data_IF_664931761379
#
_entry.id   IF_664931761379
#
_cell.length_a   1.000
_cell.length_b   1.000
_cell.length_c   1.000
_cell.angle_alpha   90.00
_cell.angle_beta   90.00
_cell.angle_gamma   90.00
#
_symmetry.space_group_name_H-M   'P 1'
#
loop_
_entity.id
_entity.type
_entity.pdbx_description
1 polymer ?
#
# COMPACT_ATOMS: atom_id res chain seq x y z
N UNK A 1 15.91 -21.27 77.22
CA UNK A 1 14.86 -20.50 76.28
C UNK A 1 15.72 -20.52 74.56
N UNK A 2 15.33 -21.56 73.84
CA UNK A 2 16.13 -21.33 72.90
C UNK A 2 15.32 -21.20 71.66
N UNK A 3 15.30 -20.13 70.96
CA UNK A 3 14.70 -19.48 70.04
C UNK A 3 14.73 -19.93 68.56
N UNK A 4 13.93 -20.96 67.82
CA UNK A 4 14.24 -21.41 66.84
C UNK A 4 13.95 -20.16 65.05
N UNK A 5 15.04 -19.91 64.69
CA UNK A 5 14.85 -19.23 63.58
C UNK A 5 14.25 -20.23 62.58
N UNK A 6 13.35 -20.14 61.48
CA UNK A 6 12.91 -20.61 60.50
C UNK A 6 13.14 -19.92 59.70
N UNK A 7 14.58 -20.21 58.37
CA UNK A 7 14.68 -19.31 57.06
C UNK A 7 13.32 -19.29 56.79
N UNK A 8 13.05 -18.45 55.70
CA UNK A 8 11.54 -18.01 54.53
C UNK A 8 12.51 -18.14 53.51
N UNK A 9 12.22 -19.18 52.35
CA UNK A 9 12.50 -19.64 51.03
C UNK A 9 12.00 -18.38 50.46
N UNK A 10 12.30 -17.16 49.90
CA UNK A 10 12.02 -16.29 48.60
C UNK A 10 11.97 -17.18 47.61
N UNK A 11 11.07 -17.57 46.77
CA UNK A 11 10.87 -17.81 45.58
C UNK A 11 10.79 -16.86 44.85
N UNK A 12 11.99 -16.63 43.86
CA UNK A 12 12.09 -15.14 43.25
C UNK A 12 11.45 -15.78 41.45
N UNK A 13 10.58 -15.41 41.16
CA UNK A 13 9.20 -16.08 39.77
C UNK A 13 10.01 -14.96 39.15
N UNK A 14 11.14 -15.07 38.28
CA UNK A 14 11.38 -14.89 36.95
C UNK A 14 10.45 -14.50 35.85
N UNK A 15 9.98 -13.59 35.50
CA UNK A 15 8.74 -13.46 34.11
C UNK A 15 10.13 -13.49 33.00
N UNK A 16 10.07 -14.08 32.55
CA UNK A 16 10.83 -14.03 31.04
C UNK A 16 9.84 -13.37 30.16
N UNK A 17 9.99 -12.20 30.18
CA UNK A 17 9.78 -11.70 29.07
C UNK A 17 10.29 -12.03 27.65
N UNK A 18 9.09 -12.67 26.52
CA UNK A 18 9.90 -12.99 25.43
C UNK A 18 9.57 -11.82 24.70
N UNK A 19 10.53 -11.18 23.88
CA UNK A 19 10.52 -10.28 23.35
C UNK A 19 9.60 -10.91 21.74
N UNK A 20 7.80 -10.21 21.45
CA UNK A 20 7.25 -10.96 19.99
C UNK A 20 8.38 -10.40 19.45
N UNK A 21 8.92 -11.00 18.56
CA UNK A 21 9.60 -10.27 16.92
C UNK A 21 8.25 -10.52 16.28
N UNK A 22 7.69 -8.97 15.82
CA UNK A 22 6.86 -8.46 15.19
C UNK A 22 7.64 -8.60 13.96
N UNK A 23 7.00 -9.99 12.94
CA UNK A 23 6.98 -10.01 11.79
C UNK A 23 6.61 -9.22 11.14
N UNK A 24 7.66 -7.69 10.30
CA UNK A 24 7.05 -6.81 9.40
C UNK A 24 6.44 -7.49 8.35
N UNK A 25 5.05 -7.10 7.86
CA UNK A 25 4.65 -7.71 6.88
C UNK A 25 4.87 -7.36 5.51
N UNK A 26 4.99 -8.04 4.85
CA UNK A 26 5.40 -8.16 3.02
C UNK A 26 4.59 -7.11 2.57
N UNK A 27 5.49 -6.23 1.47
CA UNK A 27 4.84 -5.62 0.63
C UNK A 27 3.14 -6.36 -0.37
N UNK A 28 3.49 -7.59 -0.35
CA UNK A 28 2.45 -8.19 -1.06
C UNK A 28 0.99 -8.21 0.37
N UNK A 29 1.56 -8.89 1.35
CA UNK A 29 0.78 -8.95 2.34
C UNK A 29 0.14 -7.34 2.70
N UNK A 30 1.01 -6.67 2.67
CA UNK A 30 0.32 -5.24 3.05
C UNK A 30 -0.75 -4.48 1.95
N UNK A 31 -0.58 -4.65 1.09
CA UNK A 31 -1.28 -4.71 -0.03
C UNK A 31 -2.74 -5.51 -0.41
N UNK A 32 -2.82 -6.56 0.21
CA UNK A 32 -3.39 -7.74 -0.05
C UNK A 32 -4.34 -7.31 1.25
N UNK A 33 -3.77 -7.01 2.60
CA UNK A 33 -4.52 -6.55 3.48
C UNK A 33 -5.23 -5.14 3.78
N UNK A 34 -4.83 -4.60 2.79
CA UNK A 34 -6.05 -3.15 2.67
C UNK A 34 -6.62 -3.22 1.70
N UNK A 35 -6.61 -4.37 0.54
CA UNK A 35 -7.61 -4.69 -0.13
C UNK A 35 -7.37 -4.21 -1.71
N UNK A 36 -5.79 -3.57 -2.14
CA UNK A 36 -5.64 -3.44 -3.04
C UNK A 36 -5.50 -4.11 -4.31
N UNK A 37 -5.30 -5.67 -4.11
CA UNK A 37 -4.76 -6.56 -5.03
C UNK A 37 -6.08 -6.58 -6.16
N UNK A 38 -6.07 -6.74 -7.53
CA UNK A 38 -7.14 -6.42 -8.31
C UNK A 38 -6.78 -5.57 -9.54
N UNK A 39 -8.05 -5.60 -10.20
CA UNK A 39 -8.46 -4.56 -11.64
C UNK A 39 -9.22 -3.68 -10.80
N UNK A 40 -8.64 -2.33 -11.32
CA UNK A 40 -9.19 -0.97 -11.06
C UNK A 40 -9.79 0.13 -12.07
N UNK A 41 -10.68 0.51 -12.28
CA UNK A 41 -10.55 1.24 -13.38
C UNK A 41 -12.17 2.62 -13.17
N UNK A 42 -12.44 3.01 -14.40
CA UNK A 42 -13.67 3.55 -14.09
C UNK A 42 -14.64 3.25 -14.26
N UNK A 43 -14.74 2.90 -15.71
CA UNK A 43 -15.88 1.91 -16.02
C UNK A 43 -15.04 0.30 -16.31
N UNK A 44 -15.87 -0.76 -15.59
CA UNK A 44 -14.96 -2.17 -15.62
C UNK A 44 -16.17 -2.77 -16.91
N UNK A 45 -17.23 -2.38 -17.63
CA UNK A 45 -17.86 -2.55 -18.68
C UNK A 45 -17.45 -2.17 -20.47
N UNK A 46 -16.27 -1.44 -20.06
CA UNK A 46 -16.30 -0.66 -21.74
C UNK A 46 -13.95 -1.36 -21.66
N UNK A 47 -14.09 -1.66 -22.64
CA UNK A 47 -12.11 -2.00 -23.04
C UNK A 47 -11.02 -0.68 -22.50
N UNK A 48 -10.48 -1.23 -22.25
CA UNK A 48 -9.34 0.03 -21.59
C UNK A 48 -8.83 1.14 -22.75
N UNK A 49 -8.84 2.37 -21.91
CA UNK A 49 -8.59 3.58 -23.61
C UNK A 49 -7.32 4.53 -22.38
N UNK A 50 -6.80 5.77 -23.59
CA UNK A 50 -6.14 5.81 -22.77
C UNK A 50 -7.06 7.01 -21.25
N UNK A 51 -8.33 7.86 -22.23
CA UNK A 51 -8.84 8.68 -20.70
C UNK A 51 -9.57 7.40 -19.71
N UNK A 52 -9.69 6.12 -19.95
CA UNK A 52 -10.18 4.98 -18.70
C UNK A 52 -8.87 3.61 -18.89
N UNK A 53 -7.69 3.82 -17.82
CA UNK A 53 -6.71 2.83 -17.86
C UNK A 53 -7.69 1.85 -16.78
N UNK A 54 -6.69 0.92 -17.51
CA UNK A 54 -6.99 -0.83 -16.21
C UNK A 54 -5.17 -0.24 -15.83
N UNK A 55 -5.73 -0.15 -14.34
CA UNK A 55 -4.49 -0.23 -13.02
C UNK A 55 -5.07 -1.75 -12.49
N UNK A 56 -3.95 -3.11 -12.93
CA UNK A 56 -4.29 -3.70 -11.86
C UNK A 56 -2.45 -4.15 -11.06
N UNK A 57 -3.14 -4.82 -9.91
CA UNK A 57 -2.11 -4.84 -8.86
C UNK A 57 -2.30 -6.64 -8.35
N UNK A 58 -0.74 -6.88 -9.06
CA UNK A 58 -0.96 -8.50 -8.81
C UNK A 58 0.44 -8.81 -7.72
N UNK A 59 0.18 -10.36 -7.86
CA UNK A 59 1.36 -10.90 -7.06
C UNK A 59 2.02 -12.11 -7.64
N UNK A 60 3.17 -11.88 -8.06
CA UNK A 60 3.89 -12.67 -8.74
C UNK A 60 5.44 -13.57 -8.61
N UNK A 61 5.33 -14.55 -8.17
CA UNK A 61 6.39 -14.54 -7.58
C UNK A 61 7.07 -14.38 -6.10
N UNK A 62 6.08 -13.76 -5.30
CA UNK A 62 6.19 -13.03 -3.90
C UNK A 62 6.09 -11.75 -3.99
N UNK A 63 6.50 -11.10 -5.25
CA UNK A 63 6.56 -9.81 -5.65
C UNK A 63 5.11 -9.37 -5.98
N UNK A 64 4.73 -7.82 -5.66
CA UNK A 64 3.90 -7.40 -6.23
C UNK A 64 4.12 -6.30 -7.67
N UNK A 65 2.95 -6.47 -8.28
CA UNK A 65 3.34 -5.51 -9.80
C UNK A 65 2.00 -5.21 -9.58
N UNK A 66 2.16 -3.64 -9.96
CA UNK A 66 1.24 -2.53 -10.73
C UNK A 66 1.54 -2.52 -12.15
N UNK A 67 0.71 -2.93 -13.23
CA UNK A 67 0.43 -3.38 -14.46
C UNK A 67 -0.51 -2.20 -14.95
N UNK A 68 -0.42 -1.76 -16.09
CA UNK A 68 -1.66 -0.80 -16.28
C UNK A 68 -1.54 -1.06 -18.11
N UNK A 69 -2.61 -0.91 -18.36
CA UNK A 69 -3.17 -0.70 -20.31
C UNK A 69 -3.86 0.76 -19.76
N UNK A 70 -3.92 1.28 -21.03
CA UNK A 70 -3.86 2.33 -21.75
C UNK A 70 -4.56 2.35 -23.45
N UNK A 71 -5.16 0.75 -23.66
CA UNK A 71 -5.46 0.89 -25.25
C UNK A 71 -4.74 0.36 -26.06
N UNK A 72 -3.66 1.16 -26.17
CA UNK A 72 -2.36 1.09 -27.01
C UNK A 72 -1.18 1.08 -26.30
N UNK A 73 -1.07 1.58 -24.83
CA UNK A 73 0.16 1.47 -24.39
C UNK A 73 -0.22 0.77 -23.20
N UNK A 74 0.98 -0.66 -22.69
CA UNK A 74 0.58 -0.87 -21.40
C UNK A 74 2.03 -1.29 -20.92
N UNK A 75 2.04 -1.66 -19.46
CA UNK A 75 3.45 -1.72 -19.08
C UNK A 75 3.17 -2.59 -17.40
N UNK A 76 4.15 -3.07 -16.84
CA UNK A 76 4.12 -4.02 -15.69
C UNK A 76 5.66 -3.14 -14.80
N UNK A 77 5.09 -2.47 -13.67
CA UNK A 77 6.19 -1.85 -13.06
C UNK A 77 6.08 -2.67 -11.31
N UNK A 78 7.40 -3.06 -10.94
CA UNK A 78 7.35 -3.56 -9.22
C UNK A 78 7.18 -2.26 -8.90
N UNK A 79 5.69 -2.87 -7.72
CA UNK A 79 5.64 -2.28 -6.71
C UNK A 79 7.26 -2.48 -5.26
N UNK A 80 8.07 -1.45 -4.73
CA UNK A 80 9.29 -1.95 -4.29
C UNK A 80 9.34 -1.44 -2.60
N UNK A 81 7.98 -0.28 -2.16
CA UNK A 81 7.41 -0.43 -0.97
C UNK A 81 6.00 -0.40 -0.79
N UNK A 82 5.21 -0.83 0.25
CA UNK A 82 4.05 -0.46 0.88
C UNK A 82 3.93 0.01 2.12
N UNK A 83 2.94 0.75 2.56
CA UNK A 83 2.71 1.13 4.06
C UNK A 83 1.22 1.54 3.98
N UNK A 84 0.63 1.02 5.15
CA UNK A 84 -0.54 1.57 5.64
C UNK A 84 -0.55 2.39 6.50
N UNK A 85 -0.86 3.92 6.36
CA UNK A 85 -0.80 4.60 6.89
C UNK A 85 -1.62 4.78 8.47
N UNK A 86 -1.75 5.57 9.41
CA UNK A 86 -2.49 5.74 10.37
C UNK A 86 -3.84 6.06 10.11
N UNK A 87 -4.14 7.05 9.28
CA UNK A 87 -5.22 7.35 8.57
C UNK A 87 -5.97 6.32 8.19
N UNK A 88 -5.56 5.02 7.78
CA UNK A 88 -6.23 3.92 6.64
C UNK A 88 -5.75 4.16 5.43
N UNK A 89 -5.07 4.88 4.82
CA UNK A 89 -4.61 5.01 3.68
C UNK A 89 -3.20 4.15 3.29
N UNK A 90 -3.23 4.24 2.05
CA UNK A 90 -1.93 3.02 1.59
C UNK A 90 -1.13 4.17 0.65
N UNK A 91 0.53 3.81 1.23
CA UNK A 91 1.09 4.47 0.56
C UNK A 91 2.03 3.24 -0.25
N UNK A 92 2.50 3.85 -1.71
CA UNK A 92 3.29 2.77 -2.66
C UNK A 92 4.23 3.77 -3.32
N UNK A 93 5.29 2.84 -2.88
CA UNK A 93 6.26 2.98 -4.42
C UNK A 93 6.64 2.18 -5.35
N UNK A 94 6.09 3.03 -6.32
CA UNK A 94 6.34 2.34 -7.38
C UNK A 94 7.67 2.34 -9.05
N UNK A 95 8.48 1.31 -9.26
CA UNK A 95 9.85 1.88 -10.37
C UNK A 95 8.60 1.26 -11.49
N UNK A 96 8.99 2.54 -12.04
CA UNK A 96 8.66 2.40 -13.58
C UNK A 96 9.85 2.51 -14.47
N UNK A 97 10.37 1.14 -14.49
CA UNK A 97 11.51 1.06 -15.46
C UNK A 97 11.40 1.82 -17.32
N UNK A 98 9.83 1.21 -17.52
CA UNK A 98 10.09 2.08 -18.95
C UNK A 98 9.69 3.72 -18.98
N UNK A 99 9.65 4.38 -18.12
CA UNK A 99 9.53 5.80 -17.75
C UNK A 99 10.78 6.09 -16.97
N UNK A 100 11.94 5.32 -16.69
CA UNK A 100 13.05 5.55 -16.21
C UNK A 100 12.81 6.42 -14.83
N UNK A 101 11.32 6.19 -13.85
CA UNK A 101 10.90 7.18 -13.01
C UNK A 101 10.56 5.80 -11.89
N UNK A 102 11.26 6.62 -10.55
CA UNK A 102 10.73 6.16 -9.40
C UNK A 102 8.86 6.93 -8.62
N UNK A 103 8.10 6.44 -8.62
CA UNK A 103 6.55 7.46 -8.29
C UNK A 103 5.90 6.66 -6.78
N UNK A 104 5.64 7.70 -5.93
CA UNK A 104 4.83 7.54 -4.68
C UNK A 104 3.59 7.73 -5.07
N UNK A 105 2.88 6.78 -4.62
CA UNK A 105 1.06 7.11 -4.70
C UNK A 105 0.45 7.11 -3.29
N UNK A 106 -0.06 7.80 -2.75
CA UNK A 106 -1.22 7.69 -1.66
C UNK A 106 -2.63 7.60 -2.07
N UNK A 107 -2.95 6.05 -1.94
CA UNK A 107 -4.47 5.78 -2.15
C UNK A 107 -5.76 6.10 -0.81
N UNK A 108 -6.29 6.51 -1.03
CA UNK A 108 -7.51 6.50 0.22
C UNK A 108 -8.47 5.44 -0.91
N UNK A 109 -9.17 4.69 -0.01
CA UNK A 109 -10.52 4.31 0.16
C UNK A 109 -11.96 4.36 0.55
N UNK A 110 -12.43 4.52 -0.52
CA UNK A 110 -14.63 5.14 0.13
C UNK A 110 -14.90 4.06 1.10
N UNK A 111 -15.87 4.97 1.62
CA UNK A 111 -17.04 3.61 2.08
C UNK A 111 -17.59 2.53 1.31
N UNK A 112 -18.02 2.95 0.34
CA UNK A 112 -18.41 1.62 -0.97
C UNK A 112 -17.36 0.95 -1.44
N UNK A 113 -15.91 1.04 -1.09
CA UNK A 113 -14.81 0.08 -1.28
C UNK A 113 -14.34 0.48 -2.65
N UNK A 114 -14.43 1.71 -3.38
CA UNK A 114 -13.69 2.42 -4.67
C UNK A 114 -12.61 2.77 -3.66
N UNK A 115 -11.52 3.08 -4.85
CA UNK A 115 -10.19 3.74 -4.31
C UNK A 115 -9.93 5.11 -4.96
N UNK A 116 -9.16 6.01 -4.97
CA UNK A 116 -8.65 7.20 -5.67
C UNK A 116 -7.10 7.54 -4.93
N UNK A 117 -6.43 7.80 -5.78
CA UNK A 117 -4.82 8.37 -5.66
C UNK A 117 -5.18 9.89 -4.56
N UNK A 118 -4.81 10.41 -3.99
CA UNK A 118 -4.71 11.66 -3.24
C UNK A 118 -3.26 11.98 -3.11
N UNK A 119 -2.41 11.28 -3.63
CA UNK A 119 -0.92 11.99 -3.80
C UNK A 119 -0.42 10.72 -4.84
N UNK A 120 0.37 11.39 -5.86
CA UNK A 120 1.45 10.82 -6.85
C UNK A 120 2.51 12.10 -7.10
N UNK A 121 3.72 11.60 -6.76
CA UNK A 121 4.67 12.23 -6.71
C UNK A 121 5.99 11.59 -7.27
N UNK A 122 6.90 11.94 -8.08
CA UNK A 122 8.10 11.40 -8.96
C UNK A 122 8.93 11.51 -7.51
N UNK A 123 9.41 10.38 -7.06
CA UNK A 123 10.33 10.30 -5.65
C UNK A 123 12.23 10.85 -6.47
N UNK A 124 12.17 11.49 -7.55
CA UNK A 124 13.25 11.88 -7.78
C UNK A 124 13.40 13.27 -8.34
N UNK A 125 12.59 13.70 -8.79
CA UNK A 125 12.18 15.43 -8.63
C UNK A 125 11.29 16.10 -7.52
N UNK A 126 10.86 14.97 -6.94
CA UNK A 126 9.79 15.70 -5.84
C UNK A 126 8.61 16.39 -6.26
N UNK A 127 8.93 16.15 -7.80
CA UNK A 127 7.02 16.66 -8.73
C UNK A 127 6.02 16.18 -8.45
N UNK A 128 5.08 16.78 -8.32
CA UNK A 128 3.76 16.16 -7.88
C UNK A 128 2.88 16.43 -9.33
N UNK A 129 2.09 14.89 -9.60
CA UNK A 129 0.85 15.19 -10.26
C UNK A 129 -0.32 15.12 -9.90
N UNK A 130 -0.19 14.61 -8.25
CA UNK A 130 -1.80 14.59 -7.79
C UNK A 130 -0.91 14.88 -6.26
N UNK A 131 -1.41 16.22 -5.61
CA UNK A 131 -1.02 16.58 -4.36
C UNK A 131 -2.14 17.26 -3.61
N UNK A 132 -2.59 16.93 -2.83
CA UNK A 132 -3.76 16.86 -1.26
C UNK A 132 -5.09 16.85 -2.07
N UNK A 133 -5.12 15.30 -2.96
CA UNK A 133 -5.89 14.90 -3.50
C UNK A 133 -6.76 15.85 -4.46
N UNK A 134 -6.18 16.60 -5.71
CA UNK A 134 -6.22 17.44 -6.28
C UNK A 134 -5.10 16.88 -7.99
N UNK A 135 -5.21 16.85 -8.77
CA UNK A 135 -4.64 17.21 -9.96
C UNK A 135 -3.91 18.44 -9.92
N UNK A 136 -2.22 18.56 -9.82
CA UNK A 136 -1.59 19.88 -9.77
C UNK A 136 -2.20 20.67 -11.34
N UNK A 137 -2.43 19.67 -12.49
CA UNK A 137 -2.36 20.52 -13.98
C UNK A 137 -3.55 21.42 -13.90
N UNK A 138 -4.57 21.40 -13.36
CA UNK A 138 -5.85 21.63 -13.12
C UNK A 138 -7.11 22.22 -12.14
N UNK A 139 -6.56 21.22 -10.75
CA UNK A 139 -6.72 21.52 -9.29
C UNK A 139 -8.61 20.36 -9.38
N UNK A 140 -8.27 19.57 -10.39
CA UNK A 140 -9.84 18.81 -10.27
C UNK A 140 -9.24 17.37 -9.54
N UNK A 141 -10.30 17.18 -9.09
CA UNK A 141 -10.30 15.66 -8.15
C UNK A 141 -9.94 14.40 -8.47
N UNK A 142 -8.79 14.11 -8.43
CA UNK A 142 -8.85 12.39 -9.46
C UNK A 142 -10.38 11.52 -9.12
N UNK A 143 -10.72 10.74 -9.75
CA UNK A 143 -11.67 10.16 -10.35
C UNK A 143 -11.90 8.55 -9.55
N UNK A 144 -12.89 8.48 -8.47
CA UNK A 144 -12.89 6.94 -7.85
C UNK A 144 -12.92 5.96 -8.62
N UNK A 145 -12.07 4.72 -8.37
CA UNK A 145 -12.16 3.54 -8.86
C UNK A 145 -12.63 2.57 -8.75
N UNK A 146 -13.32 1.80 -9.14
CA UNK A 146 -14.19 0.44 -8.83
C UNK A 146 -13.58 -0.38 -9.71
N UNK A 147 -13.37 -1.52 -8.39
CA UNK A 147 -12.83 -2.81 -8.50
C UNK A 147 -13.79 -3.86 -9.85
N UNK A 148 -12.86 -4.15 -10.44
CA UNK A 148 -12.89 -5.05 -11.72
C UNK A 148 -12.97 -6.53 -11.16
N UNK A 149 -14.30 -7.07 -11.90
CA UNK A 149 -14.54 -9.19 -11.49
C UNK A 149 -13.89 -9.90 -12.49
#
# INVERSE_FOLDING_TARGET
MQARFRPSTLVLLAVLLRPEASLAQTIAETASNWGLIGTWRLNCGAPPSRSDGELKYVVRGGKLFHDREFGDARDSSQVTSATRKADGSLELTVKFDSLSQTRQFTFMKGSDGRIRAVSNRNVDTNEYTIRDGKFTANGNTPPWQTRCR
#
